data_IF_361930869982
#
_entry.id   IF_361930869982
#
_cell.length_a   1.000
_cell.length_b   1.000
_cell.length_c   1.000
_cell.angle_alpha   90.00
_cell.angle_beta   90.00
_cell.angle_gamma   90.00
#
_symmetry.space_group_name_H-M   'P 1'
#
loop_
_entity.id
_entity.type
_entity.pdbx_description
1 polymer ?
#
# COMPACT_ATOMS: atom_id res chain seq x y z
N UNK A 1 6.25 -15.62 14.21
CA UNK A 1 6.82 -15.80 12.87
C UNK A 1 7.28 -14.67 11.85
N UNK A 2 6.64 -13.18 11.80
CA UNK A 2 7.12 -12.13 11.12
C UNK A 2 8.13 -11.39 11.70
N UNK A 3 8.14 -11.23 12.88
CA UNK A 3 9.90 -10.52 13.23
C UNK A 3 10.89 -11.80 13.18
N UNK A 4 10.90 -13.15 13.22
CA UNK A 4 11.80 -14.11 13.06
C UNK A 4 12.18 -14.00 11.16
N UNK A 5 11.27 -13.51 10.79
CA UNK A 5 11.67 -13.15 9.06
C UNK A 5 12.12 -11.94 8.81
N UNK A 6 12.11 -10.84 9.38
CA UNK A 6 12.22 -9.22 9.69
C UNK A 6 13.99 -9.33 10.08
N UNK A 7 14.07 -10.36 10.87
CA UNK A 7 15.61 -10.34 11.87
C UNK A 7 16.27 -11.18 10.95
N UNK A 8 16.22 -11.52 9.42
CA UNK A 8 16.50 -12.07 8.38
C UNK A 8 16.65 -11.34 6.99
N UNK A 9 16.07 -9.58 7.44
CA UNK A 9 16.35 -9.23 6.23
C UNK A 9 17.58 -8.03 6.76
N UNK A 10 18.38 -8.04 5.47
CA UNK A 10 19.19 -6.78 5.46
C UNK A 10 19.26 -5.69 4.68
N UNK A 11 18.94 -4.28 4.96
CA UNK A 11 18.84 -3.25 4.03
C UNK A 11 20.43 -3.33 3.41
N UNK A 12 20.30 -2.51 1.82
CA UNK A 12 21.46 -2.42 1.21
C UNK A 12 21.31 -0.81 0.44
N UNK A 13 22.38 -0.17 0.55
CA UNK A 13 22.48 1.27 -0.22
C UNK A 13 22.55 0.45 -1.83
N UNK A 14 21.62 0.71 -3.26
CA UNK A 14 22.05 1.23 -4.19
C UNK A 14 22.05 2.29 -4.89
N UNK A 15 23.58 2.28 -5.54
CA UNK A 15 23.59 3.85 -5.91
C UNK A 15 22.54 3.34 -7.23
N UNK A 16 22.42 2.58 -8.02
CA UNK A 16 21.00 2.79 -9.18
C UNK A 16 19.86 3.50 -8.52
N UNK A 17 19.59 2.93 -7.53
CA UNK A 17 18.12 3.44 -7.06
C UNK A 17 18.29 4.92 -6.35
N UNK A 18 19.50 5.26 -5.89
CA UNK A 18 19.47 6.58 -5.69
C UNK A 18 19.68 7.35 -6.66
N UNK A 19 20.44 7.41 -7.66
CA UNK A 19 20.67 8.15 -9.14
C UNK A 19 18.98 8.00 -9.67
N UNK A 20 18.02 7.06 -9.48
CA UNK A 20 16.64 7.07 -9.92
C UNK A 20 16.41 8.47 -9.09
N UNK A 21 16.11 7.95 -7.83
CA UNK A 21 15.65 9.16 -6.73
C UNK A 21 15.99 10.73 -7.22
N UNK A 22 17.31 11.08 -7.36
CA UNK A 22 17.97 12.38 -7.74
C UNK A 22 17.22 12.76 -9.03
N UNK A 23 16.98 12.23 -9.67
CA UNK A 23 17.22 12.23 -11.21
C UNK A 23 15.37 12.68 -11.39
N UNK A 24 14.69 11.43 -10.39
CA UNK A 24 13.34 11.38 -11.51
C UNK A 24 12.37 11.35 -10.42
N UNK A 25 13.04 11.17 -8.49
CA UNK A 25 12.16 11.84 -7.99
C UNK A 25 11.66 10.35 -7.64
N UNK A 26 11.59 9.29 -7.97
CA UNK A 26 11.40 8.33 -7.58
C UNK A 26 11.64 7.11 -6.97
N UNK A 27 11.32 7.07 -5.45
CA UNK A 27 11.84 5.70 -5.14
C UNK A 27 12.06 4.46 -5.48
N UNK A 28 12.33 3.88 -6.40
CA UNK A 28 12.64 2.52 -6.62
C UNK A 28 13.33 1.63 -5.43
N UNK A 29 13.11 0.34 -5.36
CA UNK A 29 13.55 -1.29 -4.52
C UNK A 29 13.96 -2.26 -5.49
N UNK A 30 14.70 -2.95 -4.78
CA UNK A 30 14.99 -4.53 -5.58
C UNK A 30 15.06 -5.46 -3.99
N UNK A 31 14.64 -6.17 -4.06
CA UNK A 31 14.39 -7.86 -3.34
C UNK A 31 15.16 -8.34 -3.91
N UNK A 32 15.52 -9.05 -2.69
CA UNK A 32 16.01 -10.46 -3.28
C UNK A 32 16.14 -11.48 -1.93
N UNK A 33 15.43 -12.81 -2.43
CA UNK A 33 15.46 -13.40 -1.67
C UNK A 33 15.93 -14.72 -1.76
N UNK A 34 16.54 -15.18 -0.62
CA UNK A 34 17.23 -16.72 -0.79
C UNK A 34 16.70 -17.72 -0.38
N UNK A 35 16.38 -18.83 -1.08
CA UNK A 35 15.50 -19.87 -0.22
C UNK A 35 16.59 -20.61 0.34
N UNK A 36 15.98 -21.75 1.09
CA UNK A 36 16.93 -22.70 1.88
C UNK A 36 17.50 -23.88 0.89
N UNK A 37 16.93 -24.10 0.25
CA UNK A 37 16.92 -24.81 -1.29
C UNK A 37 18.77 -23.87 -1.97
N UNK A 38 18.98 -23.42 -1.64
CA UNK A 38 20.01 -22.55 -2.10
C UNK A 38 19.51 -21.52 -3.85
N UNK A 39 18.23 -21.76 -4.41
CA UNK A 39 17.61 -20.57 -5.40
C UNK A 39 17.52 -19.48 -5.20
N UNK A 40 17.69 -18.28 -5.93
CA UNK A 40 16.85 -17.13 -5.62
C UNK A 40 15.69 -16.58 -6.52
N UNK A 41 15.18 -15.64 -5.73
CA UNK A 41 14.20 -15.04 -6.36
C UNK A 41 14.62 -13.66 -6.26
N UNK A 42 14.13 -13.08 -7.34
CA UNK A 42 14.97 -11.39 -7.85
C UNK A 42 13.74 -10.68 -8.44
N UNK A 43 12.68 -9.59 -7.44
CA UNK A 43 11.70 -8.53 -8.01
C UNK A 43 12.58 -7.44 -8.23
N UNK A 44 12.29 -6.32 -8.34
CA UNK A 44 12.79 -4.94 -8.95
C UNK A 44 11.76 -4.36 -9.34
N UNK A 45 11.43 -3.28 -8.84
CA UNK A 45 10.27 -2.28 -8.82
C UNK A 45 11.18 -0.89 -9.14
N UNK A 46 11.39 0.13 -10.71
CA UNK A 46 11.87 1.79 -10.45
C UNK A 46 10.75 2.33 -10.03
N UNK A 47 9.56 2.28 -10.61
CA UNK A 47 8.46 3.23 -10.56
C UNK A 47 7.09 2.80 -9.36
N UNK A 48 7.02 2.66 -8.35
CA UNK A 48 6.05 2.25 -7.47
C UNK A 48 4.76 2.59 -8.04
N UNK A 49 3.76 1.61 -7.26
CA UNK A 49 2.26 1.52 -7.89
C UNK A 49 1.68 2.63 -7.43
N UNK A 50 1.14 3.71 -8.14
CA UNK A 50 0.72 5.19 -7.53
C UNK A 50 1.69 6.23 -7.77
N UNK A 51 3.10 6.27 -8.62
CA UNK A 51 4.20 6.74 -8.74
C UNK A 51 3.52 7.91 -9.98
N UNK A 52 4.22 9.09 -10.41
CA UNK A 52 4.21 9.11 -12.27
C UNK A 52 4.60 8.38 -12.59
N UNK A 53 3.64 8.46 -14.22
CA UNK A 53 3.86 6.91 -14.65
C UNK A 53 3.20 5.84 -14.58
N UNK A 54 2.99 5.27 -13.34
CA UNK A 54 2.28 4.19 -12.95
C UNK A 54 1.76 4.69 -11.80
N UNK A 55 0.08 4.83 -12.08
CA UNK A 55 -0.75 5.86 -11.38
C UNK A 55 -1.44 4.36 -10.77
N UNK A 56 -2.36 4.79 -9.84
CA UNK A 56 -3.30 3.10 -9.41
C UNK A 56 -4.38 3.47 -9.81
N UNK A 57 -5.37 2.60 -10.53
CA UNK A 57 -6.95 2.64 -10.91
C UNK A 57 -7.56 2.72 -9.71
N UNK A 58 -9.05 3.35 -9.81
CA UNK A 58 -9.60 3.22 -9.33
C UNK A 58 -9.99 1.78 -7.86
N UNK A 59 -10.19 1.08 -8.54
CA UNK A 59 -10.08 -0.58 -8.09
C UNK A 59 -8.82 -0.57 -7.12
N UNK A 60 -7.82 -0.30 -7.57
CA UNK A 60 -6.76 -0.57 -6.69
C UNK A 60 -6.82 0.38 -5.39
N UNK A 61 -7.43 1.63 -5.77
CA UNK A 61 -7.63 2.15 -4.78
C UNK A 61 -8.47 1.99 -3.65
N UNK A 62 -9.59 0.87 -4.05
CA UNK A 62 -10.34 0.58 -3.23
C UNK A 62 -10.15 -0.84 -2.67
N UNK A 63 -9.16 -1.42 -3.58
CA UNK A 63 -8.83 -2.92 -2.80
C UNK A 63 -8.37 -2.79 -1.73
N UNK A 64 -7.00 -1.88 -1.68
CA UNK A 64 -5.77 -0.91 -0.66
C UNK A 64 -7.04 -0.56 0.04
N UNK A 65 -8.17 0.27 0.11
CA UNK A 65 -9.29 0.77 1.68
C UNK A 65 -9.58 -0.29 2.17
N UNK A 66 -10.36 -1.38 1.04
CA UNK A 66 -11.03 -2.13 1.81
C UNK A 66 -9.98 -2.80 2.43
N UNK A 67 -8.63 -3.43 2.23
CA UNK A 67 -7.72 -4.00 3.29
C UNK A 67 -7.48 -3.49 4.28
N UNK A 68 -7.30 -2.45 4.30
CA UNK A 68 -6.93 -1.96 5.78
C UNK A 68 -8.20 -1.45 6.12
N UNK A 69 -8.95 -1.00 5.99
CA UNK A 69 -10.36 -0.61 7.02
C UNK A 69 -11.21 -1.40 7.19
N UNK A 70 -11.12 -3.59 7.03
CA UNK A 70 -11.53 -4.10 7.92
C UNK A 70 -10.95 -4.56 8.58
N UNK A 71 -9.79 -4.38 8.68
CA UNK A 71 -9.05 -4.21 10.26
C UNK A 71 -9.62 -4.08 11.09
N UNK A 72 -10.20 -2.77 11.24
CA UNK A 72 -10.79 -1.92 12.21
C UNK A 72 -12.27 -1.66 12.29
N UNK A 73 -12.74 -1.68 11.34
CA UNK A 73 -14.50 -1.35 10.90
C UNK A 73 -14.93 -2.82 11.06
N UNK A 74 -14.19 -4.03 10.38
CA UNK A 74 -14.93 -4.87 10.07
C UNK A 74 -16.02 -4.85 8.59
N UNK A 75 -16.24 -5.70 8.27
CA UNK A 75 -16.54 -5.65 6.66
C UNK A 75 -17.94 -4.93 6.76
N UNK A 76 -18.57 -4.66 7.28
CA UNK A 76 -19.89 -3.77 7.48
C UNK A 76 -19.32 -2.38 7.75
N UNK A 77 -18.79 -1.93 8.11
CA UNK A 77 -18.11 -0.90 8.75
C UNK A 77 -17.62 0.00 7.11
N UNK A 78 -16.59 -1.31 6.64
CA UNK A 78 -15.98 -0.80 5.55
C UNK A 78 -16.95 -0.35 4.71
N UNK A 79 -17.56 -1.16 4.23
CA UNK A 79 -18.72 -0.64 3.10
C UNK A 79 -19.30 0.51 3.28
N UNK A 80 -19.88 0.69 4.39
CA UNK A 80 -20.73 1.90 4.71
C UNK A 80 -20.05 3.06 4.63
N UNK A 81 -18.35 2.83 4.91
CA UNK A 81 -17.26 4.80 4.62
C UNK A 81 -17.46 4.24 2.96
N UNK A 82 -17.35 3.16 2.59
CA UNK A 82 -17.15 3.02 1.00
C UNK A 82 -17.80 3.89 0.28
N UNK A 83 -19.48 3.28 0.85
CA UNK A 83 -19.92 3.80 -0.03
C UNK A 83 -20.53 5.20 0.26
N UNK A 84 -20.11 5.88 1.52
CA UNK A 84 -20.62 7.43 1.86
C UNK A 84 -19.60 7.76 0.73
N UNK A 85 -18.19 7.50 0.54
CA UNK A 85 -17.25 8.80 0.36
C UNK A 85 -17.25 8.17 -1.52
N UNK A 86 -17.50 7.01 -2.02
CA UNK A 86 -17.64 6.49 -3.33
C UNK A 86 -19.21 7.40 -4.10
N UNK A 87 -20.23 7.07 -3.14
CA UNK A 87 -21.56 7.05 -3.99
C UNK A 87 -22.45 8.20 -3.34
N UNK A 88 -21.76 8.74 -2.13
CA UNK A 88 -22.25 9.57 -1.52
C UNK A 88 -22.55 11.18 -2.26
N UNK A 89 -23.56 12.07 -1.77
CA UNK A 89 -23.60 13.27 -2.27
C UNK A 89 -22.36 13.78 -1.44
N UNK A 90 -22.15 15.26 -2.41
CA UNK A 90 -21.09 15.89 -2.11
C UNK A 90 -21.14 16.87 -0.64
N UNK A 91 -22.49 16.89 -0.59
CA UNK A 91 -23.01 17.99 0.73
C UNK A 91 -23.39 16.74 2.29
N UNK A 92 -22.48 15.52 2.52
CA UNK A 92 -22.38 14.54 2.99
C UNK A 92 -21.88 15.42 4.32
N UNK A 93 -22.19 15.43 5.48
CA UNK A 93 -21.89 15.92 6.63
C UNK A 93 -20.47 15.41 7.50
N UNK A 94 -19.38 16.38 7.72
CA UNK A 94 -18.26 15.63 8.04
C UNK A 94 -18.55 14.95 9.65
N UNK A 95 -19.30 15.02 10.33
CA UNK A 95 -19.84 14.13 11.55
C UNK A 95 -20.44 13.12 11.16
N UNK A 96 -21.12 12.70 9.92
CA UNK A 96 -21.61 11.46 9.30
C UNK A 96 -20.21 10.75 8.94
N UNK A 97 -19.39 11.36 8.29
CA UNK A 97 -18.03 10.67 7.93
C UNK A 97 -17.30 10.17 9.10
N UNK A 98 -17.36 11.13 9.64
CA UNK A 98 -16.67 10.99 11.46
C UNK A 98 -16.79 9.68 12.02
N UNK A 99 -18.32 9.77 12.33
CA UNK A 99 -18.96 8.77 12.81
C UNK A 99 -18.82 6.95 12.16
N UNK A 100 -18.83 6.94 10.85
CA UNK A 100 -18.67 5.84 10.13
C UNK A 100 -16.86 5.16 10.53
N UNK A 101 -16.58 5.97 9.92
CA UNK A 101 -14.60 5.72 10.80
C UNK A 101 -14.62 5.19 12.37
N UNK A 102 -15.31 5.23 12.93
CA UNK A 102 -14.99 5.05 14.80
C UNK A 102 -15.41 3.09 14.44
N UNK A 103 -14.83 2.18 15.34
CA UNK A 103 -14.83 1.58 15.31
C UNK A 103 -16.05 0.63 16.40
N UNK A 104 -16.90 -0.09 15.80
CA UNK A 104 -18.09 -0.72 16.98
C UNK A 104 -17.77 -0.99 18.34
#
# INVERSE_FOLDING_TARGET
AVRKLADRVTVLESEEFNNVRQKEHLSGARVTVQWRDGSRSIASVTRPRGALGNPLTREDVIQKFTGLASCALGETGTQVLRALVLEGSEDIPVSQLIQAMMPA
#
